data_IF_059880347523
#
_entry.id   IF_059880347523
#
_cell.length_a   1.000
_cell.length_b   1.000
_cell.length_c   1.000
_cell.angle_alpha   90.00
_cell.angle_beta   90.00
_cell.angle_gamma   90.00
#
_symmetry.space_group_name_H-M   'P 1'
#
loop_
_entity.id
_entity.type
_entity.pdbx_description
1 polymer ?
#
# COMPACT_ATOMS: atom_id res chain seq x y z
N UNK A 1 45.43 20.36 19.39
CA UNK A 1 45.24 19.59 18.40
C UNK A 1 43.37 20.63 18.08
N UNK A 2 42.98 20.58 16.96
CA UNK A 2 42.31 21.68 17.10
C UNK A 2 40.53 20.94 16.88
N UNK A 3 39.70 21.13 17.59
CA UNK A 3 38.25 20.98 17.76
C UNK A 3 37.51 20.90 16.59
N UNK A 4 37.74 21.78 15.52
CA UNK A 4 37.74 21.96 14.09
C UNK A 4 37.69 20.60 13.29
N UNK A 5 38.29 19.61 13.67
CA UNK A 5 38.50 18.36 12.93
C UNK A 5 38.17 17.35 13.21
N UNK A 6 36.98 17.55 14.36
CA UNK A 6 36.50 15.99 15.10
C UNK A 6 34.78 16.71 14.10
N UNK A 7 34.60 17.86 14.01
CA UNK A 7 33.30 18.08 13.31
C UNK A 7 33.36 17.94 11.84
N UNK A 8 34.19 18.46 11.17
CA UNK A 8 34.70 17.68 9.95
C UNK A 8 34.52 16.22 9.61
N UNK A 9 35.12 15.38 10.23
CA UNK A 9 34.77 14.01 10.34
C UNK A 9 33.71 13.60 10.28
N UNK A 10 32.79 14.22 11.56
CA UNK A 10 31.39 14.17 11.24
C UNK A 10 30.64 14.18 9.63
N UNK A 11 31.08 15.44 9.25
CA UNK A 11 30.12 15.74 8.03
C UNK A 11 30.86 14.66 7.27
N UNK A 12 31.89 13.70 7.36
CA UNK A 12 32.20 13.25 5.93
C UNK A 12 32.05 11.35 6.27
N UNK A 13 30.81 11.21 7.52
CA UNK A 13 30.98 10.19 8.01
C UNK A 13 30.09 9.41 6.79
N UNK A 14 30.46 8.12 6.43
CA UNK A 14 29.84 7.49 5.38
C UNK A 14 28.09 7.91 6.16
N UNK A 15 27.24 8.06 4.90
CA UNK A 15 25.58 8.11 4.46
C UNK A 15 25.17 6.37 5.01
N UNK A 16 24.78 6.04 5.82
CA UNK A 16 23.72 5.17 6.01
C UNK A 16 23.31 4.61 4.74
N UNK A 17 23.94 3.83 3.88
CA UNK A 17 23.00 2.62 3.15
C UNK A 17 22.28 2.15 3.22
N UNK A 18 21.96 1.06 4.63
CA UNK A 18 21.41 0.50 5.31
C UNK A 18 19.92 0.89 5.05
N UNK A 19 19.52 2.46 5.43
CA UNK A 19 18.06 2.87 5.57
C UNK A 19 17.30 3.34 4.01
N UNK A 20 18.17 3.70 3.13
CA UNK A 20 18.40 3.01 1.36
C UNK A 20 17.37 1.80 0.89
N UNK A 21 18.31 0.53 1.43
CA UNK A 21 18.30 -0.50 1.06
C UNK A 21 17.12 -0.91 2.06
N UNK A 22 16.55 -0.94 3.13
CA UNK A 22 15.85 -1.03 3.44
C UNK A 22 14.58 -0.47 3.13
N UNK A 23 14.52 1.19 2.80
CA UNK A 23 13.36 1.56 2.19
C UNK A 23 13.10 0.70 0.47
N UNK A 24 13.68 0.37 -0.24
CA UNK A 24 13.63 -0.37 -1.20
C UNK A 24 13.17 -1.56 -1.50
N UNK A 25 13.32 -2.55 -0.23
CA UNK A 25 12.90 -3.79 0.44
C UNK A 25 11.37 -3.64 0.92
N UNK A 26 11.09 -2.55 1.85
CA UNK A 26 9.96 -2.25 1.83
C UNK A 26 9.30 -1.69 0.54
N UNK A 27 9.23 -0.69 0.08
CA UNK A 27 9.01 -0.54 -1.43
C UNK A 27 8.30 -1.49 -2.35
N UNK A 28 9.34 -2.64 -2.67
CA UNK A 28 8.82 -3.48 -3.63
C UNK A 28 8.28 -4.35 -2.92
N UNK A 29 8.49 -5.03 -1.69
CA UNK A 29 7.69 -5.49 -0.86
C UNK A 29 6.15 -5.65 -0.50
N UNK A 30 5.83 -4.28 -0.06
CA UNK A 30 4.49 -3.79 -0.39
C UNK A 30 3.72 -3.74 -1.60
N UNK A 31 4.23 -2.99 -2.67
CA UNK A 31 4.17 -3.68 -3.89
C UNK A 31 3.48 -4.84 -4.42
N UNK A 32 4.18 -5.66 -3.80
CA UNK A 32 3.90 -7.27 -4.12
C UNK A 32 2.95 -7.50 -3.44
N UNK A 33 2.80 -7.44 -2.11
CA UNK A 33 1.57 -7.40 -1.09
C UNK A 33 0.24 -7.05 -1.36
N UNK A 34 0.29 -5.71 -1.70
CA UNK A 34 -0.66 -5.03 -2.84
C UNK A 34 -1.45 -5.88 -4.21
N UNK A 35 -0.45 -6.68 -4.49
CA UNK A 35 -0.46 -7.65 -5.59
C UNK A 35 -0.71 -6.06 -7.29
N UNK A 36 0.19 -4.95 -6.53
CA UNK A 36 0.60 -4.16 -7.73
C UNK A 36 2.02 -4.45 -8.69
N UNK A 37 2.39 -5.81 -7.97
CA UNK A 37 3.07 -6.75 -8.82
C UNK A 37 2.84 -7.80 -8.70
N UNK A 38 2.57 -9.01 -9.92
CA UNK A 38 1.74 -9.81 -10.10
C UNK A 38 3.26 -10.85 -9.72
N UNK A 39 2.24 -12.18 -9.24
CA UNK A 39 3.38 -13.62 -8.61
C UNK A 39 3.69 -14.14 -10.28
N UNK A 40 4.62 -14.37 -10.24
CA UNK A 40 5.46 -14.52 -11.39
C UNK A 40 6.17 -13.41 -12.62
N UNK A 41 5.63 -12.06 -12.35
CA UNK A 41 5.86 -10.84 -13.00
C UNK A 41 7.42 -10.72 -12.93
N UNK A 42 8.29 -10.10 -13.80
CA UNK A 42 9.40 -10.53 -14.47
C UNK A 42 9.64 -8.70 -13.75
N UNK A 43 10.63 -8.43 -13.07
CA UNK A 43 10.93 -7.17 -12.51
C UNK A 43 11.87 -6.56 -13.61
N UNK A 44 11.64 -5.17 -14.08
CA UNK A 44 12.78 -4.49 -14.78
C UNK A 44 14.18 -4.79 -14.30
N UNK A 45 15.03 -4.64 -15.39
CA UNK A 45 16.15 -5.02 -15.00
C UNK A 45 17.19 -4.33 -14.26
N UNK A 46 18.19 -4.64 -13.68
CA UNK A 46 18.66 -4.07 -12.44
C UNK A 46 19.10 -2.91 -12.78
N UNK A 47 19.32 -2.28 -13.74
CA UNK A 47 19.99 -0.73 -14.11
C UNK A 47 18.74 0.06 -14.48
N UNK A 48 17.56 -0.27 -15.30
CA UNK A 48 16.14 0.53 -15.42
C UNK A 48 15.65 0.68 -13.47
N UNK A 49 15.51 -0.74 -13.22
CA UNK A 49 15.00 -0.45 -11.76
C UNK A 49 15.60 0.38 -10.77
N UNK A 50 17.05 0.49 -10.77
CA UNK A 50 17.93 1.74 -9.96
C UNK A 50 17.70 3.05 -10.80
N UNK A 51 17.80 3.09 -12.29
CA UNK A 51 17.32 4.34 -12.74
C UNK A 51 15.88 5.00 -11.96
N UNK A 52 14.77 3.98 -11.76
CA UNK A 52 13.83 4.92 -11.54
C UNK A 52 13.59 4.81 -10.41
N UNK A 53 14.56 4.14 -9.68
CA UNK A 53 14.06 4.05 -8.10
C UNK A 53 15.51 5.23 -7.56
N UNK A 54 16.38 5.90 -8.37
CA UNK A 54 16.91 6.99 -8.10
C UNK A 54 18.49 6.52 -7.21
N UNK A 55 18.50 5.43 -7.13
CA UNK A 55 19.94 4.68 -6.43
C UNK A 55 20.84 3.89 -6.96
N UNK A 56 21.50 3.90 -6.75
CA UNK A 56 23.24 2.62 -7.13
C UNK A 56 22.22 1.27 -7.39
N UNK A 57 23.05 0.91 -8.38
CA UNK A 57 22.91 -0.57 -8.72
C UNK A 57 23.59 -1.62 -7.61
N UNK A 58 24.81 -1.03 -6.78
CA UNK A 58 24.87 -1.58 -5.84
C UNK A 58 23.56 -1.68 -4.92
N UNK A 59 23.61 -0.82 -4.47
CA UNK A 59 22.21 -0.38 -3.28
C UNK A 59 21.05 -1.46 -3.71
N UNK A 60 20.59 -1.08 -5.03
CA UNK A 60 19.66 -2.17 -6.04
C UNK A 60 19.60 -4.09 -5.32
N UNK A 61 21.06 -4.11 -5.75
CA UNK A 61 21.92 -5.69 -6.00
C UNK A 61 21.08 -6.31 -4.03
N UNK A 62 21.73 -4.98 -3.25
CA UNK A 62 21.59 -5.24 -1.75
C UNK A 62 19.83 -5.79 -1.33
N UNK A 63 19.09 -4.63 -2.16
CA UNK A 63 17.93 -4.56 -1.69
C UNK A 63 17.34 -6.03 -2.48
N UNK A 64 17.97 -6.47 -3.84
CA UNK A 64 17.39 -7.53 -4.35
C UNK A 64 17.40 -9.15 -3.43
N UNK A 65 18.63 -9.05 -2.82
CA UNK A 65 19.24 -9.94 -2.10
C UNK A 65 18.09 -10.26 -0.86
N UNK A 66 17.96 -9.13 -0.15
CA UNK A 66 16.90 -8.99 0.70
C UNK A 66 15.85 -9.59 0.73
N UNK A 67 15.14 -9.10 -0.70
CA UNK A 67 13.82 -9.56 -1.03
C UNK A 67 13.91 -11.47 -1.27
N UNK A 68 14.87 -11.96 -1.67
CA UNK A 68 15.61 -12.76 -1.95
C UNK A 68 15.28 -13.89 -0.77
N UNK A 69 15.66 -13.43 -0.13
CA UNK A 69 15.96 -14.05 1.46
C UNK A 69 14.87 -14.00 1.94
N UNK A 70 13.80 -13.10 1.99
CA UNK A 70 12.08 -13.00 2.05
C UNK A 70 11.68 -14.17 1.37
N UNK A 71 12.24 -14.57 0.55
CA UNK A 71 11.34 -15.14 0.03
C UNK A 71 10.24 -14.45 -1.66
N UNK A 72 10.23 -12.87 -1.35
CA UNK A 72 9.01 -12.08 -1.92
C UNK A 72 9.73 -12.05 -3.77
N UNK A 73 11.01 -12.70 -3.87
CA UNK A 73 10.98 -12.45 -5.59
C UNK A 73 12.32 -13.78 -5.57
N UNK A 74 12.57 -14.08 -6.72
CA UNK A 74 13.13 -15.65 -7.14
C UNK A 74 14.02 -14.96 -8.36
N UNK A 75 15.45 -15.50 -8.50
CA UNK A 75 16.31 -15.38 -9.62
C UNK A 75 16.41 -15.99 -10.67
N UNK A 76 16.27 -16.31 -11.48
CA UNK A 76 16.26 -16.99 -12.78
C UNK A 76 17.46 -16.47 -13.52
N UNK A 77 17.98 -17.69 -13.99
CA UNK A 77 19.28 -17.58 -15.14
C UNK A 77 18.67 -17.90 -16.89
N UNK A 78 19.98 -17.21 -17.83
CA UNK A 78 19.84 -17.55 -18.75
C UNK A 78 19.42 -16.95 -19.63
N UNK A 79 18.47 -17.03 -21.21
CA UNK A 79 17.65 -15.85 -22.26
C UNK A 79 16.49 -15.88 -21.52
N UNK A 80 15.93 -15.00 -21.26
CA UNK A 80 15.09 -14.37 -20.12
C UNK A 80 15.29 -14.30 -19.02
N UNK A 81 16.50 -14.25 -18.38
CA UNK A 81 16.57 -14.58 -17.33
C UNK A 81 16.39 -13.36 -15.96
N UNK A 82 16.49 -12.73 -15.03
CA UNK A 82 16.11 -12.04 -14.17
C UNK A 82 15.66 -12.06 -12.61
N UNK A 83 14.87 -11.02 -11.87
CA UNK A 83 14.49 -11.10 -10.86
C UNK A 83 12.93 -11.23 -11.31
N UNK A 84 12.32 -12.31 -10.65
CA UNK A 84 11.07 -12.60 -10.76
C UNK A 84 9.67 -12.74 -9.13
N UNK A 85 9.08 -11.63 -9.40
CA UNK A 85 8.22 -11.61 -8.40
C UNK A 85 7.71 -13.04 -7.75
N UNK A 86 7.72 -13.18 -6.40
CA UNK A 86 7.01 -14.55 -5.59
C UNK A 86 5.78 -13.80 -4.38
N UNK A 87 4.90 -14.08 -5.23
CA UNK A 87 3.65 -14.05 -3.94
C UNK A 87 3.46 -14.90 -3.09
N UNK A 88 3.42 -14.53 -1.60
CA UNK A 88 3.91 -15.42 -0.78
C UNK A 88 2.27 -16.13 -0.56
N UNK A 89 2.27 -17.54 -0.98
CA UNK A 89 1.16 -18.81 -0.91
C UNK A 89 0.05 -18.55 0.67
N UNK A 90 0.72 -17.86 1.49
CA UNK A 90 0.60 -18.50 2.27
C UNK A 90 -0.96 -17.69 3.14
N UNK A 91 -2.09 -18.29 3.44
CA UNK A 91 -3.19 -18.03 4.39
C UNK A 91 -3.28 -16.67 5.11
N UNK A 92 -3.62 -15.59 4.84
CA UNK A 92 -3.63 -14.17 6.04
C UNK A 92 -4.25 -14.92 6.76
N UNK A 93 -3.71 -15.07 8.42
CA UNK A 93 -3.88 -15.39 9.79
C UNK A 93 -4.01 -13.67 10.18
N UNK A 94 -5.35 -13.38 10.09
CA UNK A 94 -5.68 -12.28 10.88
C UNK A 94 -5.10 -12.15 12.17
N UNK A 95 -5.90 -13.06 13.10
CA UNK A 95 -5.51 -13.07 14.65
C UNK A 95 -4.24 -13.32 14.76
N UNK A 96 -3.02 -13.73 13.94
CA UNK A 96 -1.77 -14.03 14.41
C UNK A 96 -1.55 -12.40 14.17
N UNK A 97 -2.01 -11.56 13.62
CA UNK A 97 -0.87 -10.46 12.84
C UNK A 97 -1.85 -9.50 14.16
N UNK A 98 -3.03 -9.47 14.55
CA UNK A 98 -3.76 -8.38 15.37
C UNK A 98 -2.88 -8.79 16.86
N UNK A 99 -2.44 -9.88 16.99
CA UNK A 99 -2.49 -10.28 18.58
C UNK A 99 -1.54 -9.22 19.21
N UNK A 100 -0.02 -8.99 18.77
CA UNK A 100 0.96 -8.38 18.91
C UNK A 100 0.46 -6.54 19.25
N UNK A 101 -0.85 -6.31 18.12
CA UNK A 101 -1.11 -4.49 18.54
C UNK A 101 -1.78 -4.53 19.38
N UNK A 102 -1.68 -3.58 20.24
CA UNK A 102 -2.55 -3.05 21.18
C UNK A 102 -3.77 -2.34 20.36
N UNK A 103 -5.06 -1.99 20.82
CA UNK A 103 -6.18 -1.56 20.38
C UNK A 103 -5.57 0.29 20.60
N UNK A 104 -4.82 0.80 21.45
CA UNK A 104 -4.35 2.26 20.96
C UNK A 104 -3.41 2.55 19.97
N UNK A 105 -2.56 1.45 19.44
CA UNK A 105 -1.84 1.21 18.20
C UNK A 105 -2.93 1.49 16.99
N UNK A 106 -3.49 0.59 17.06
CA UNK A 106 -4.63 0.35 16.12
C UNK A 106 -5.42 1.42 15.82
N UNK A 107 -5.97 2.34 16.87
CA UNK A 107 -6.61 3.76 16.34
C UNK A 107 -5.60 4.57 16.10
N UNK A 108 -4.33 4.80 16.61
CA UNK A 108 -3.28 5.66 16.21
C UNK A 108 -3.37 5.51 15.02
N UNK A 109 -2.97 4.30 14.12
CA UNK A 109 -2.58 3.86 12.67
C UNK A 109 -3.89 4.18 12.17
N UNK A 110 -5.40 4.10 12.49
CA UNK A 110 -6.38 4.06 11.98
C UNK A 110 -6.62 5.60 11.89
N UNK A 111 -6.67 6.64 12.90
CA UNK A 111 -6.87 8.01 12.41
C UNK A 111 -5.86 8.72 11.68
N UNK A 112 -4.43 8.39 11.78
CA UNK A 112 -3.55 8.68 10.61
C UNK A 112 -4.31 8.42 9.18
N UNK A 113 -4.54 6.72 8.97
CA UNK A 113 -4.93 6.73 7.45
C UNK A 113 -6.39 7.73 7.03
N UNK A 114 -7.24 7.54 8.10
CA UNK A 114 -8.35 8.04 8.29
C UNK A 114 -7.82 9.64 7.17
N UNK A 115 -7.31 10.14 7.99
CA UNK A 115 -6.90 11.51 7.58
C UNK A 115 -6.36 11.56 6.10
N UNK A 116 -5.29 10.22 5.93
CA UNK A 116 -5.11 10.69 4.67
C UNK A 116 -5.51 9.97 3.71
N UNK A 117 -6.65 8.94 4.02
CA UNK A 117 -7.58 9.19 2.81
C UNK A 117 -8.76 9.96 2.18
N UNK A 118 -9.18 10.87 3.39
CA UNK A 118 -9.82 11.42 3.65
C UNK A 118 -9.56 13.08 2.33
N UNK A 119 -8.54 13.28 2.81
CA UNK A 119 -7.64 14.37 1.93
C UNK A 119 -7.20 13.94 0.68
N UNK A 120 -6.70 12.59 0.26
CA UNK A 120 -6.52 12.31 -1.07
C UNK A 120 -7.62 12.16 -1.44
N UNK A 121 -8.97 11.68 -1.21
CA UNK A 121 -10.31 11.19 -1.62
C UNK A 121 -10.97 13.24 -2.13
N UNK A 122 -10.98 13.93 -1.06
CA UNK A 122 -11.10 15.91 -1.56
C UNK A 122 -10.34 16.09 -2.31
N UNK A 123 -9.26 15.85 -2.43
CA UNK A 123 -8.16 16.22 -3.84
C UNK A 123 -8.55 15.85 -4.48
N UNK A 124 -8.98 14.35 -5.02
CA UNK A 124 -9.59 13.42 -6.16
C UNK A 124 -10.57 14.01 -6.55
N UNK A 125 -11.76 14.69 -6.01
CA UNK A 125 -12.85 14.83 -6.71
C UNK A 125 -12.74 16.29 -6.48
N UNK A 126 -11.84 16.56 -6.83
CA UNK A 126 -11.47 18.68 -6.94
C UNK A 126 -10.59 18.07 -8.26
N UNK A 127 -9.86 17.06 -8.80
CA UNK A 127 -8.25 17.01 -9.33
C UNK A 127 -8.85 15.85 -10.22
N UNK A 128 -9.71 14.70 -10.02
CA UNK A 128 -9.83 13.53 -11.26
C UNK A 128 -10.00 14.12 -12.52
N UNK A 129 -9.59 12.91 -13.65
CA UNK A 129 -9.83 13.56 -14.87
C UNK A 129 -11.29 12.40 -15.39
N UNK A 130 -11.38 12.75 -16.61
CA UNK A 130 -12.19 11.45 -16.73
C UNK A 130 -11.57 9.99 -17.23
N UNK A 131 -10.48 10.17 -17.61
CA UNK A 131 -9.99 8.92 -17.73
C UNK A 131 -9.63 8.17 -16.09
N UNK A 132 -9.56 9.40 -15.15
CA UNK A 132 -9.17 8.92 -13.67
C UNK A 132 -10.99 7.92 -13.34
N UNK A 133 -11.76 8.69 -13.17
CA UNK A 133 -13.00 8.41 -12.91
C UNK A 133 -13.30 6.66 -13.45
N UNK A 134 -13.07 7.18 -15.04
CA UNK A 134 -13.79 5.53 -15.74
C UNK A 134 -12.71 4.60 -14.83
N UNK A 135 -10.90 4.97 -14.50
CA UNK A 135 -10.40 3.41 -14.01
C UNK A 135 -11.39 3.01 -12.88
N UNK A 136 -11.79 4.33 -11.58
CA UNK A 136 -12.46 4.38 -10.23
C UNK A 136 -13.45 3.03 -10.76
N UNK A 137 -14.42 3.33 -11.68
CA UNK A 137 -15.38 2.63 -11.88
C UNK A 137 -15.53 0.87 -12.33
N UNK A 138 -14.24 0.98 -13.30
CA UNK A 138 -13.59 -0.36 -13.92
C UNK A 138 -13.38 -0.91 -12.49
N UNK A 139 -12.41 -0.72 -11.46
CA UNK A 139 -12.36 -1.33 -10.11
C UNK A 139 -13.38 -1.30 -9.38
N UNK A 140 -14.46 -1.23 -9.64
CA UNK A 140 -15.26 -1.11 -8.69
C UNK A 140 -16.55 -1.99 -9.26
N UNK A 141 -16.39 -2.28 -10.54
CA UNK A 141 -16.98 -3.35 -11.30
C UNK A 141 -16.52 -4.81 -11.27
N UNK A 142 -15.55 -4.82 -11.10
CA UNK A 142 -14.28 -5.90 -10.82
C UNK A 142 -14.54 -6.76 -9.55
N UNK A 143 -14.64 -5.13 -8.42
CA UNK A 143 -15.00 -5.95 -6.88
C UNK A 143 -16.33 -6.36 -6.98
N UNK A 144 -17.16 -5.97 -7.94
CA UNK A 144 -18.72 -6.52 -7.64
C UNK A 144 -18.65 -8.44 -8.00
N UNK A 145 -17.89 -8.97 -8.81
CA UNK A 145 -17.70 -10.43 -9.14
C UNK A 145 -18.04 -10.90 -7.78
N UNK A 146 -17.99 -12.94 -8.02
CA UNK A 146 -18.62 -13.48 -7.42
C UNK A 146 -17.19 -14.45 -6.27
N UNK A 147 -16.08 -13.76 -6.32
CA UNK A 147 -14.60 -13.96 -5.77
C UNK A 147 -14.69 -13.14 -4.76
N UNK A 148 -14.80 -13.86 -3.65
CA UNK A 148 -14.61 -13.19 -2.29
C UNK A 148 -12.38 -13.49 -1.33
N UNK A 149 -12.03 -14.14 -2.58
CA UNK A 149 -11.15 -14.20 -2.17
C UNK A 149 -9.83 -13.08 -2.32
N UNK A 150 -8.10 -13.95 -2.13
CA UNK A 150 -7.38 -12.90 -1.97
C UNK A 150 -7.16 -11.63 -2.98
N UNK A 151 -7.71 -11.85 -4.40
CA UNK A 151 -7.97 -11.66 -5.41
C UNK A 151 -8.98 -10.37 -5.20
N UNK A 152 -9.79 -10.29 -4.33
CA UNK A 152 -10.80 -8.83 -3.64
C UNK A 152 -10.10 -8.40 -2.79
N UNK A 153 -9.06 -8.29 -2.03
CA UNK A 153 -8.08 -7.92 -1.33
C UNK A 153 -7.28 -6.82 -1.99
N UNK A 154 -6.88 -7.42 -3.50
CA UNK A 154 -5.99 -6.75 -4.20
C UNK A 154 -6.71 -5.70 -4.33
N UNK A 155 -8.20 -6.46 -5.28
CA UNK A 155 -8.67 -5.27 -5.93
C UNK A 155 -9.48 -3.76 -4.90
N UNK A 156 -9.67 -3.88 -3.77
CA UNK A 156 -10.00 -3.38 -2.47
C UNK A 156 -8.64 -2.28 -2.59
N UNK A 157 -7.85 -2.69 -1.89
CA UNK A 157 -6.34 -1.81 -1.87
C UNK A 157 -6.19 -0.92 -3.22
N UNK A 158 -6.46 -1.39 -4.66
CA UNK A 158 -5.78 -0.66 -5.46
C UNK A 158 -7.15 0.48 -5.61
N UNK A 159 -8.23 0.18 -5.53
CA UNK A 159 -9.01 0.86 -5.68
C UNK A 159 -8.97 2.82 -4.87
N UNK A 160 -8.31 1.92 -4.00
CA UNK A 160 -7.80 3.28 -2.72
C UNK A 160 -6.28 3.93 -3.44
N UNK A 161 -5.43 3.02 -3.69
CA UNK A 161 -3.98 3.33 -4.49
C UNK A 161 -4.56 4.70 -5.65
N UNK A 162 -5.46 4.08 -6.57
CA UNK A 162 -6.24 4.54 -7.73
C UNK A 162 -7.09 6.14 -7.36
N UNK A 163 -7.59 6.49 -6.01
CA UNK A 163 -8.43 7.49 -5.94
C UNK A 163 -6.71 8.53 -4.80
N UNK A 164 -6.25 7.89 -4.26
CA UNK A 164 -4.92 8.60 -4.19
C UNK A 164 -4.31 9.17 -5.42
N UNK A 165 -3.85 8.33 -6.43
CA UNK A 165 -3.10 8.77 -7.76
C UNK A 165 -4.32 10.22 -7.85
N UNK A 166 -5.81 9.46 -8.38
CA UNK A 166 -6.27 10.49 -8.95
C UNK A 166 -6.15 12.15 -7.85
N UNK A 167 -6.06 11.80 -6.95
CA UNK A 167 -5.66 12.95 -6.10
C UNK A 167 -4.32 14.22 -6.63
N UNK A 168 -3.84 13.44 -7.72
CA UNK A 168 -2.57 14.20 -8.22
C UNK A 168 -1.29 14.72 -7.15
N UNK A 169 -1.07 14.04 -6.34
CA UNK A 169 -0.68 14.31 -5.29
C UNK A 169 0.07 13.12 -4.99
N UNK A 170 2.04 12.86 -5.21
CA UNK A 170 2.71 11.93 -4.91
C UNK A 170 2.80 11.45 -3.65
N UNK A 171 2.65 12.79 -2.67
CA UNK A 171 3.28 12.52 -1.38
C UNK A 171 1.90 11.38 -0.43
N UNK A 172 0.66 12.36 -1.41
CA UNK A 172 -0.79 11.48 -0.88
C UNK A 172 -0.17 9.78 -0.94
N UNK A 173 -0.49 9.85 -2.70
CA UNK A 173 -0.30 8.38 -2.75
C UNK A 173 1.14 7.37 -2.72
N UNK A 174 2.00 8.14 -1.85
CA UNK A 174 3.25 7.13 -1.17
C UNK A 174 2.74 6.83 -0.09
N UNK A 175 2.03 7.46 0.62
CA UNK A 175 1.38 7.70 1.87
C UNK A 175 0.48 6.19 1.98
N UNK A 176 -0.70 6.71 1.05
CA UNK A 176 -1.63 5.67 0.71
C UNK A 176 -0.57 4.02 0.70
N UNK A 177 0.35 3.92 -0.33
CA UNK A 177 1.17 2.94 -0.65
C UNK A 177 1.41 1.81 0.69
N UNK A 178 1.85 2.43 1.43
CA UNK A 178 2.59 2.28 3.32
C UNK A 178 1.53 2.49 3.74
N UNK A 179 0.07 2.80 4.06
CA UNK A 179 -1.07 2.70 4.64
C UNK A 179 -1.35 0.87 4.60
N UNK A 180 -1.59 1.34 2.73
CA UNK A 180 -2.13 0.11 2.23
C UNK A 180 -1.32 -1.28 2.47
N UNK A 181 -0.14 -1.21 2.52
CA UNK A 181 0.55 -2.79 3.04
C UNK A 181 0.97 -2.86 4.24
N UNK A 182 0.63 -1.92 5.00
CA UNK A 182 0.90 -2.33 7.08
C UNK A 182 -0.73 -2.25 7.36
N UNK A 183 -2.07 -1.87 6.59
CA UNK A 183 -3.07 -2.35 7.48
C UNK A 183 -4.51 -2.68 6.39
N UNK A 184 -4.04 -2.23 5.16
CA UNK A 184 -4.89 -2.78 4.29
C UNK A 184 -5.62 -4.51 4.45
N UNK A 185 -4.22 -5.54 4.45
CA UNK A 185 -4.88 -6.63 4.51
C UNK A 185 -5.78 -7.13 6.11
N UNK A 186 -5.03 -6.26 6.86
CA UNK A 186 -5.97 -6.29 8.05
C UNK A 186 -7.63 -6.04 8.01
N UNK A 187 -7.75 -4.82 7.56
CA UNK A 187 -8.78 -4.18 6.94
C UNK A 187 -9.52 -5.00 6.14
N UNK A 188 -9.04 -5.75 5.16
CA UNK A 188 -9.83 -6.41 4.33
C UNK A 188 -10.14 -7.94 4.95
N UNK A 189 -9.45 -8.77 5.86
CA UNK A 189 -9.78 -9.63 6.62
C UNK A 189 -10.55 -9.62 7.53
N UNK A 190 -10.86 -8.65 8.49
CA UNK A 190 -11.91 -8.06 9.10
C UNK A 190 -13.37 -8.22 8.51
N UNK A 191 -13.56 -8.09 7.08
CA UNK A 191 -14.41 -8.01 6.35
C UNK A 191 -14.78 -9.06 5.24
N UNK A 192 -14.43 -10.53 6.43
CA UNK A 192 -14.34 -11.73 5.81
C UNK A 192 -16.07 -12.04 5.51
N UNK A 193 -17.32 -11.50 6.49
CA UNK A 193 -18.21 -11.88 6.15
C UNK A 193 -18.65 -11.41 4.94
N UNK A 194 -19.75 -11.87 3.91
CA UNK A 194 -20.24 -11.48 2.75
C UNK A 194 -21.21 -10.63 3.11
N UNK A 195 -22.02 -10.27 3.75
CA UNK A 195 -22.63 -8.77 4.52
C UNK A 195 -21.96 -7.41 4.53
N UNK A 196 -20.98 -7.90 5.62
CA UNK A 196 -19.87 -6.77 5.64
C UNK A 196 -19.25 -6.40 4.33
N UNK A 197 -18.47 -7.23 3.18
CA UNK A 197 -18.24 -7.03 2.02
C UNK A 197 -19.11 -6.31 1.04
N UNK A 198 -20.19 -6.64 1.28
CA UNK A 198 -21.47 -5.71 0.57
C UNK A 198 -21.61 -4.33 1.09
N UNK A 199 -21.61 -4.24 2.23
CA UNK A 199 -21.68 -3.11 2.99
C UNK A 199 -20.05 -2.17 2.23
N UNK A 200 -19.42 -2.51 2.54
CA UNK A 200 -17.89 -1.93 2.12
C UNK A 200 -17.81 -1.72 0.65
N UNK A 201 -18.56 -2.47 -0.23
CA UNK A 201 -19.00 -1.86 -1.79
C UNK A 201 -20.04 -1.12 -1.81
N UNK A 202 -20.77 -0.81 -1.26
CA UNK A 202 -22.03 -0.04 -1.06
C UNK A 202 -20.86 1.59 -0.59
N UNK A 203 -20.54 1.45 0.16
CA UNK A 203 -19.49 2.54 0.89
C UNK A 203 -18.59 3.52 0.17
N UNK A 204 -17.88 2.04 -1.04
CA UNK A 204 -16.55 2.41 -1.93
C UNK A 204 -18.17 3.17 -3.12
N UNK A 205 -18.77 2.80 -3.02
CA UNK A 205 -19.50 3.24 -4.80
C UNK A 205 -20.17 4.48 -4.55
N UNK A 206 -20.59 5.10 -3.13
CA UNK A 206 -21.03 5.94 -2.69
C UNK A 206 -19.40 7.03 -2.73
N UNK A 207 -18.27 6.46 -2.15
CA UNK A 207 -17.33 7.29 -2.23
C UNK A 207 -16.69 8.07 -3.77
N UNK A 208 -16.67 6.92 -4.84
CA UNK A 208 -16.60 7.19 -6.19
C UNK A 208 -17.70 7.94 -6.76
N UNK A 209 -19.06 8.13 -6.38
CA UNK A 209 -19.81 8.42 -7.24
C UNK A 209 -19.43 10.07 -6.25
N UNK A 210 -19.42 10.49 -5.48
CA UNK A 210 -18.69 11.68 -4.79
C UNK A 210 -17.77 12.47 -5.41
N UNK A 211 -16.76 11.59 -5.65
CA UNK A 211 -15.34 12.23 -6.53
C UNK A 211 -16.12 12.41 -8.07
N UNK A 212 -16.69 11.93 -8.82
CA UNK A 212 -17.18 12.08 -9.84
C UNK A 212 -18.09 13.15 -9.99
N UNK A 213 -18.72 13.40 -8.80
CA UNK A 213 -19.55 14.72 -8.73
C UNK A 213 -18.95 15.79 -8.74
N UNK A 214 -17.50 15.78 -8.12
CA UNK A 214 -16.60 17.04 -7.26
C UNK A 214 -17.06 17.28 -6.23
N UNK A 215 -17.56 16.41 -5.45
CA UNK A 215 -17.97 16.49 -3.83
C UNK A 215 -17.14 16.33 -2.90
N UNK A 216 -16.43 17.23 -2.54
CA UNK A 216 -14.70 17.45 -2.11
C UNK A 216 -15.22 17.08 -0.90
N UNK A 217 -16.46 17.26 -0.09
CA UNK A 217 -16.53 17.41 1.52
C UNK A 217 -17.30 15.86 1.17
N UNK A 218 -18.11 15.77 0.71
CA UNK A 218 -18.55 14.26 0.67
C UNK A 218 -17.89 13.13 0.60
N UNK A 219 -16.41 13.08 -0.59
CA UNK A 219 -15.45 12.50 -0.56
C UNK A 219 -14.40 12.33 0.41
N UNK A 220 -13.99 13.36 1.28
CA UNK A 220 -13.68 13.05 2.77
C UNK A 220 -14.33 12.45 3.24
N UNK A 221 -15.56 12.89 4.06
CA UNK A 221 -16.35 12.54 5.03
C UNK A 221 -16.77 11.25 4.99
N UNK A 222 -16.97 10.71 3.62
CA UNK A 222 -17.19 8.95 3.04
C UNK A 222 -15.23 8.13 3.17
N UNK A 223 -14.68 8.78 2.97
CA UNK A 223 -13.53 8.07 2.92
C UNK A 223 -12.68 7.96 4.37
N UNK A 224 -13.15 8.60 5.16
CA UNK A 224 -12.70 9.23 6.44
C UNK A 224 -13.84 7.63 7.60
N UNK A 225 -15.07 7.93 7.08
CA UNK A 225 -15.89 7.57 7.64
C UNK A 225 -15.26 5.71 7.33
N UNK A 226 -15.18 5.59 5.90
CA UNK A 226 -15.08 3.84 5.45
C UNK A 226 -13.94 3.57 6.91
N UNK A 227 -12.90 4.41 6.44
CA UNK A 227 -11.56 3.98 7.29
C UNK A 227 -11.98 3.22 9.02
N UNK A 228 -12.90 4.66 9.25
CA UNK A 228 -12.93 4.90 10.72
C UNK A 228 -13.23 3.03 11.26
N UNK A 229 -14.78 2.95 10.54
CA UNK A 229 -15.26 2.12 10.55
C UNK A 229 -14.86 0.67 10.57
N UNK A 230 -13.82 0.46 9.60
CA UNK A 230 -13.07 -0.60 9.73
C UNK A 230 -11.97 -1.15 10.99
N UNK A 231 -11.37 0.12 11.36
CA UNK A 231 -10.41 0.35 12.12
C UNK A 231 -11.08 -0.34 13.55
N UNK A 232 -12.61 0.40 13.98
CA UNK A 232 -13.12 -0.46 14.94
C UNK A 232 -13.30 -1.50 14.84
N UNK A 233 -13.84 -2.30 13.72
CA UNK A 233 -14.12 -3.82 13.93
C UNK A 233 -12.74 -4.72 14.19
N UNK A 234 -11.54 -4.35 13.50
CA UNK A 234 -10.46 -4.46 13.99
C UNK A 234 -9.93 -4.65 15.48
N UNK A 235 -10.33 -3.14 15.88
CA UNK A 235 -10.41 -3.00 17.30
C UNK A 235 -11.58 -4.06 18.35
N UNK A 236 -12.62 -4.45 18.28
CA UNK A 236 -13.52 -5.64 18.60
C UNK A 236 -12.81 -6.45 18.09
N UNK A 237 -11.87 -7.14 16.81
CA UNK A 237 -11.91 -8.33 16.94
C UNK A 237 -10.54 -8.99 18.03
N UNK A 238 -9.71 -7.77 17.98
CA UNK A 238 -8.63 -7.75 18.90
C UNK A 238 -8.93 -7.71 20.56
N UNK A 239 -9.66 -7.29 20.77
CA UNK A 239 -10.28 -6.79 21.88
C UNK A 239 -10.76 -8.57 22.21
N UNK A 240 -11.74 -9.37 21.72
CA UNK A 240 -11.83 -10.33 21.89
C UNK A 240 -10.89 -11.80 21.90
N UNK A 241 -9.50 -11.37 21.21
CA UNK A 241 -8.44 -12.71 21.58
C UNK A 241 -7.88 -12.14 22.23
#
# INVERSE_FOLDING_TARGET
MDGADGARLVVFAPVDNTARVAAVVRRIGDAIALGLLDDGEQLPSETELAGHLGISTVTLREALMALRQQGLIETRRGRGGGSFVRAPARPFDLDRRLRPLSAEELRDLGDHYAAIAGAAARLAARRSLPGDVDRLRRSLAEMAGPDAGPRTCRLDGRLHLEIAAASQSVRLTREEIRLQADIGPLIWAVHGEPDARRTVHAQHVRLVDAIEQGDEDRARDVAESHVANAVERLIDRRLAL
#
